data_IF_001554116472
#
_entry.id   IF_001554116472
#
_cell.length_a   1.000
_cell.length_b   1.000
_cell.length_c   1.000
_cell.angle_alpha   90.00
_cell.angle_beta   90.00
_cell.angle_gamma   90.00
#
_symmetry.space_group_name_H-M   'P 1'
#
loop_
_entity.id
_entity.type
_entity.pdbx_description
1 polymer ?
#
# COMPACT_ATOMS: atom_id res chain seq x y z
N UNK A 1 27.84 6.29 -9.53
CA UNK A 1 26.34 5.74 -8.72
C UNK A 1 25.50 5.53 -10.24
N UNK A 2 24.52 5.03 -10.20
CA UNK A 2 23.48 4.48 -10.98
C UNK A 2 22.97 4.30 -10.08
N UNK A 3 21.21 4.62 -10.25
CA UNK A 3 20.21 3.59 -9.67
C UNK A 3 19.74 2.71 -10.63
N UNK A 4 19.87 0.97 -9.79
CA UNK A 4 19.22 -0.55 -10.96
C UNK A 4 18.07 -0.54 -9.98
N UNK A 5 16.60 -0.45 -10.69
CA UNK A 5 15.59 -0.55 -9.88
C UNK A 5 14.66 -1.93 -10.56
N UNK A 6 14.23 -2.79 -9.76
CA UNK A 6 13.20 -3.40 -10.03
C UNK A 6 11.83 -4.02 -9.48
N UNK A 7 11.08 -3.79 -9.90
CA UNK A 7 9.58 -4.04 -9.43
C UNK A 7 8.93 -5.63 -9.72
N UNK A 8 8.16 -6.47 -9.24
CA UNK A 8 7.53 -7.53 -9.11
C UNK A 8 6.57 -7.31 -8.27
N UNK A 9 5.07 -7.75 -8.91
CA UNK A 9 4.00 -8.04 -8.42
C UNK A 9 3.24 -8.92 -8.85
N UNK A 10 2.60 -9.67 -7.77
CA UNK A 10 1.65 -10.78 -8.19
C UNK A 10 0.47 -10.71 -7.17
N UNK A 11 -0.81 -11.52 -8.12
CA UNK A 11 -2.16 -11.48 -7.20
C UNK A 11 -2.09 -12.17 -5.93
N UNK A 12 -1.02 -13.74 -6.11
CA UNK A 12 -1.02 -14.47 -5.27
C UNK A 12 -2.66 -15.94 -5.53
N UNK A 13 -2.27 -16.62 -4.46
CA UNK A 13 -3.52 -17.85 -5.34
C UNK A 13 -4.46 -17.82 -4.77
N UNK A 14 -4.95 -16.98 -3.53
CA UNK A 14 -6.25 -16.86 -3.42
C UNK A 14 -7.11 -15.48 -3.67
N UNK A 15 -6.38 -14.11 -3.56
CA UNK A 15 -7.19 -12.98 -4.08
C UNK A 15 -7.76 -12.73 -5.45
N UNK A 16 -8.58 -12.47 -5.82
CA UNK A 16 -9.38 -12.25 -7.12
C UNK A 16 -8.98 -11.14 -7.85
N UNK A 17 -7.96 -10.40 -7.44
CA UNK A 17 -7.80 -9.12 -7.61
C UNK A 17 -6.10 -8.61 -7.09
N UNK A 18 -5.53 -7.55 -7.66
CA UNK A 18 -4.56 -7.12 -6.79
C UNK A 18 -4.55 -5.69 -6.81
N UNK A 19 -4.70 -5.71 -5.66
CA UNK A 19 -4.45 -3.98 -4.88
C UNK A 19 -3.42 -3.46 -4.60
N UNK A 20 -2.48 -4.40 -4.97
CA UNK A 20 -1.42 -3.66 -4.41
C UNK A 20 -0.75 -2.92 -5.66
N UNK A 21 0.01 -1.93 -5.74
CA UNK A 21 0.82 -1.04 -6.37
C UNK A 21 1.83 -0.54 -6.20
N UNK A 22 3.69 -0.92 -7.02
CA UNK A 22 4.46 -0.57 -7.08
C UNK A 22 5.22 0.09 -7.98
N UNK A 23 6.12 0.59 -7.48
CA UNK A 23 6.80 1.78 -8.81
C UNK A 23 8.55 1.21 -8.25
N UNK A 24 9.14 0.87 -9.23
CA UNK A 24 10.67 1.01 -9.51
C UNK A 24 11.04 2.08 -10.55
N UNK A 25 11.64 3.62 -10.20
CA UNK A 25 11.67 4.22 -10.91
C UNK A 25 13.42 4.56 -10.95
N UNK A 26 13.99 5.72 -11.30
CA UNK A 26 15.35 6.17 -11.53
C UNK A 26 15.93 6.76 -10.05
N UNK A 27 14.92 7.44 -8.89
CA UNK A 27 15.58 7.88 -8.05
C UNK A 27 13.97 7.50 -7.14
N UNK A 28 12.52 7.34 -7.63
CA UNK A 28 11.93 7.13 -6.28
C UNK A 28 11.71 5.43 -6.53
N UNK A 29 11.24 4.57 -5.20
CA UNK A 29 10.88 3.61 -5.38
C UNK A 29 9.67 3.79 -4.17
N UNK A 30 8.63 2.79 -4.46
CA UNK A 30 7.02 2.66 -4.01
C UNK A 30 6.60 1.57 -4.18
N UNK A 31 6.37 0.54 -2.76
CA UNK A 31 5.01 -0.15 -2.61
C UNK A 31 3.90 0.49 -1.88
N UNK A 32 2.57 0.31 -2.44
CA UNK A 32 1.55 0.61 -1.41
C UNK A 32 0.44 -0.43 -1.94
N UNK A 33 0.30 -1.12 -0.39
CA UNK A 33 -1.07 -1.85 -0.09
C UNK A 33 -2.07 -1.36 -0.34
N UNK A 34 -3.19 -1.49 -1.14
CA UNK A 34 -4.27 -1.21 -1.14
C UNK A 34 -5.41 -2.21 -0.31
N UNK A 35 -6.69 -1.51 0.28
CA UNK A 35 -7.15 -1.95 1.11
C UNK A 35 -8.80 -1.29 1.02
N UNK A 36 -9.56 -2.43 1.06
CA UNK A 36 -11.23 -1.64 1.30
C UNK A 36 -12.03 -2.81 -0.08
N UNK A 37 -12.56 -3.33 0.30
CA UNK A 37 -13.74 -4.04 -0.16
C UNK A 37 -13.66 -4.85 -1.95
N UNK A 38 -14.67 -4.68 -2.58
CA UNK A 38 -14.46 -5.02 -4.03
C UNK A 38 -13.66 -4.25 -4.99
N UNK A 39 -13.74 -2.90 -4.54
CA UNK A 39 -13.11 -2.33 -5.73
C UNK A 39 -12.04 -0.78 -4.83
N UNK A 40 -12.02 -0.76 -3.57
CA UNK A 40 -11.75 0.91 -2.96
C UNK A 40 -10.17 0.09 -3.09
N UNK A 41 -9.30 -1.04 -2.65
CA UNK A 41 -8.04 -1.05 -2.55
C UNK A 41 -6.84 -0.71 -3.58
N UNK A 42 -7.58 -1.58 -4.95
CA UNK A 42 -6.56 -1.14 -6.34
C UNK A 42 -6.96 0.14 -6.67
N UNK A 43 -8.13 0.57 -6.61
CA UNK A 43 -8.28 2.31 -6.63
C UNK A 43 -7.02 3.43 -5.66
N UNK A 44 -7.12 3.36 -4.61
CA UNK A 44 -6.32 3.55 -3.17
C UNK A 44 -4.92 3.62 -3.91
N UNK A 45 -4.21 2.14 -3.99
CA UNK A 45 -2.86 2.14 -4.50
C UNK A 45 -2.46 2.38 -5.47
N UNK A 46 -3.35 2.57 -6.33
CA UNK A 46 -3.02 3.06 -8.06
C UNK A 46 -2.95 4.45 -7.88
N UNK A 47 -3.99 5.34 -7.30
CA UNK A 47 -3.56 6.75 -7.19
C UNK A 47 -2.71 7.13 -6.40
N UNK A 48 -2.23 6.87 -5.43
CA UNK A 48 -0.66 6.90 -4.55
C UNK A 48 0.74 7.13 -5.45
N UNK A 49 0.56 5.83 -6.25
CA UNK A 49 1.50 5.35 -6.91
C UNK A 49 1.79 6.62 -8.37
N UNK A 50 0.64 6.65 -8.71
CA UNK A 50 0.39 7.98 -10.03
C UNK A 50 0.84 9.17 -9.79
N UNK A 51 0.34 9.79 -8.40
CA UNK A 51 0.53 10.78 -8.12
C UNK A 51 1.96 10.59 -7.78
N UNK A 52 2.65 9.96 -6.89
CA UNK A 52 4.06 10.10 -6.52
C UNK A 52 5.20 9.97 -7.99
N UNK A 53 4.82 9.55 -8.98
CA UNK A 53 5.97 9.60 -10.16
C UNK A 53 6.11 11.10 -10.59
N UNK A 54 5.53 11.93 -10.25
CA UNK A 54 6.16 13.31 -10.16
C UNK A 54 7.33 13.65 -9.33
N UNK A 55 7.70 12.74 -8.54
CA UNK A 55 8.57 12.93 -7.68
C UNK A 55 9.96 11.92 -8.30
N UNK A 56 9.54 11.82 -9.12
CA UNK A 56 10.68 10.07 -9.44
C UNK A 56 11.71 11.27 -10.25
N UNK A 57 12.10 12.63 -9.76
CA UNK A 57 13.41 13.59 -10.29
C UNK A 57 14.31 13.45 -9.36
N UNK A 58 15.36 14.11 -9.93
CA UNK A 58 16.79 14.76 -8.37
C UNK A 58 16.09 16.50 -8.00
N UNK A 59 16.31 16.24 -6.50
CA UNK A 59 16.61 17.27 -5.79
C UNK A 59 17.80 17.65 -5.10
N UNK A 60 17.30 19.22 -4.79
CA UNK A 60 18.57 20.32 -4.44
C UNK A 60 19.07 19.32 -3.15
N UNK A 61 18.34 19.04 -2.13
CA UNK A 61 18.64 18.48 -0.93
C UNK A 61 17.61 17.60 -0.49
N UNK A 62 18.25 16.59 0.44
CA UNK A 62 17.05 15.90 0.89
C UNK A 62 16.22 16.23 1.99
N UNK A 63 16.14 17.04 2.76
CA UNK A 63 15.22 18.01 2.79
C UNK A 63 14.54 18.66 2.77
N UNK A 64 14.83 19.02 1.40
CA UNK A 64 13.63 19.27 0.40
C UNK A 64 13.07 18.28 -0.49
N UNK A 65 13.20 17.48 -0.31
CA UNK A 65 12.91 15.80 -0.99
C UNK A 65 12.12 15.80 0.04
N UNK A 66 12.52 14.87 1.40
CA UNK A 66 12.09 15.36 2.10
C UNK A 66 9.98 15.53 2.54
N UNK A 67 10.09 16.87 2.75
CA UNK A 67 9.50 17.79 3.11
C UNK A 67 8.16 17.91 1.70
N UNK A 68 8.85 17.71 0.17
CA UNK A 68 8.35 17.31 -1.18
C UNK A 68 7.37 16.01 -0.92
N UNK A 69 7.77 15.04 -0.10
CA UNK A 69 7.39 13.70 -0.02
C UNK A 69 6.08 13.04 1.02
N UNK A 70 6.71 14.26 1.91
CA UNK A 70 5.24 14.21 3.06
C UNK A 70 4.44 15.16 2.99
N UNK A 71 4.46 15.75 2.48
CA UNK A 71 3.64 16.56 1.70
C UNK A 71 2.26 16.32 0.60
N UNK A 72 3.34 15.87 -0.45
CA UNK A 72 2.73 15.11 -1.64
C UNK A 72 1.70 13.61 -0.93
N UNK A 73 2.07 12.98 0.25
CA UNK A 73 1.46 11.85 0.75
C UNK A 73 0.26 12.54 1.43
N UNK A 74 0.12 13.75 2.33
CA UNK A 74 -0.69 14.24 2.73
C UNK A 74 -1.89 14.82 1.89
N UNK A 75 -1.18 15.66 0.81
CA UNK A 75 -2.21 16.13 -0.53
C UNK A 75 -3.24 14.86 -0.85
N UNK A 76 -2.41 13.68 -1.25
CA UNK A 76 -3.03 12.11 -1.91
C UNK A 76 -3.98 11.73 -0.30
N UNK A 77 -3.51 11.72 0.69
CA UNK A 77 -4.56 11.32 1.81
C UNK A 77 -6.06 12.10 2.03
N UNK A 78 -6.04 13.91 1.40
CA UNK A 78 -6.93 14.44 0.96
C UNK A 78 -7.40 14.00 -0.26
N UNK A 79 -6.92 13.42 -1.23
CA UNK A 79 -7.63 13.31 -2.29
C UNK A 79 -8.83 11.69 -2.20
N UNK A 80 -8.11 11.25 -1.67
CA UNK A 80 -8.25 9.63 -1.55
C UNK A 80 -10.09 9.72 -0.52
N UNK A 81 -9.86 10.76 0.49
CA UNK A 81 -10.85 10.80 1.47
C UNK A 81 -12.24 11.63 0.85
N UNK A 82 -11.87 12.81 -0.18
CA UNK A 82 -12.72 13.20 -1.15
C UNK A 82 -13.22 12.85 -2.25
N UNK A 83 -12.74 11.79 -2.57
CA UNK A 83 -13.00 10.24 -3.66
C UNK A 83 -14.19 9.70 -2.97
N UNK A 84 -14.39 9.32 -1.42
CA UNK A 84 -15.15 8.95 -0.46
C UNK A 84 -16.35 9.68 -0.78
N UNK A 85 -16.19 10.85 -0.57
CA UNK A 85 -17.26 11.64 -0.27
C UNK A 85 -18.13 11.87 -1.63
N UNK A 86 -17.70 11.79 -3.30
CA UNK A 86 -18.05 11.55 -3.99
C UNK A 86 -18.61 10.62 -4.95
N UNK A 87 -18.05 9.77 -4.33
CA UNK A 87 -18.66 7.99 -4.51
C UNK A 87 -18.50 7.18 -3.39
N UNK A 88 -19.53 7.43 -2.60
CA UNK A 88 -19.83 6.48 -1.55
C UNK A 88 -19.44 4.91 -1.75
N UNK A 89 -19.40 4.71 -2.47
CA UNK A 89 -19.08 2.60 -3.01
C UNK A 89 -17.52 2.67 -2.68
N UNK A 90 -16.88 3.25 -2.32
CA UNK A 90 -15.37 3.68 -2.42
C UNK A 90 -15.25 3.97 -0.74
N UNK A 91 -15.97 3.95 -0.07
CA UNK A 91 -15.97 3.74 1.61
C UNK A 91 -15.58 2.41 2.15
N UNK A 92 -14.21 2.91 2.93
CA UNK A 92 -13.27 1.96 3.19
C UNK A 92 -11.82 1.83 2.63
N UNK A 93 -12.06 2.62 1.34
CA UNK A 93 -10.77 3.46 0.88
C UNK A 93 -9.65 3.37 1.63
N UNK A 94 -8.95 2.35 1.77
CA UNK A 94 -7.13 3.25 2.03
C UNK A 94 -6.03 2.18 1.28
N UNK A 95 -5.16 3.04 1.39
CA UNK A 95 -3.74 2.38 1.28
C UNK A 95 -2.64 2.29 2.27
N UNK A 96 -1.81 1.38 2.36
CA UNK A 96 -0.43 1.54 2.89
C UNK A 96 0.42 2.59 1.95
N UNK A 97 1.18 3.04 2.43
CA UNK A 97 2.61 3.36 1.35
C UNK A 97 4.09 3.17 2.73
N UNK A 98 5.02 2.60 1.61
CA UNK A 98 6.69 2.62 2.02
C UNK A 98 7.18 3.60 0.73
N UNK A 99 7.56 4.10 1.23
CA UNK A 99 7.75 5.22 -0.16
C UNK A 99 9.96 5.12 0.13
N UNK A 100 10.23 5.12 -0.73
CA UNK A 100 12.15 5.20 -0.63
C UNK A 100 12.58 6.48 -2.09
N UNK A 101 12.94 7.54 -1.53
CA UNK A 101 13.87 8.63 -2.52
C UNK A 101 14.95 8.98 -2.41
N UNK A 102 16.07 8.77 -3.56
CA UNK A 102 17.48 8.45 -3.65
C UNK A 102 17.59 10.30 -4.18
N UNK A 103 18.43 10.88 -2.97
CA UNK A 103 19.20 11.95 -2.95
C UNK A 103 20.70 12.35 -3.09
N UNK A 104 20.93 12.20 -4.29
CA UNK A 104 22.79 11.85 -4.18
C UNK A 104 22.90 10.26 -3.34
N UNK A 105 23.71 10.28 -2.02
CA UNK A 105 23.63 9.66 -1.40
C UNK A 105 23.03 9.18 -0.30
N UNK A 106 21.74 9.80 -0.03
CA UNK A 106 20.87 9.63 0.90
C UNK A 106 19.57 9.16 0.15
N UNK A 107 19.04 7.92 1.31
CA UNK A 107 17.44 7.29 1.13
C UNK A 107 16.44 8.47 2.04
N UNK A 108 16.03 9.34 1.04
CA UNK A 108 14.57 9.68 1.98
C UNK A 108 13.46 9.07 2.11
N UNK A 109 13.10 8.29 3.21
CA UNK A 109 12.06 7.31 3.32
C UNK A 109 10.75 8.11 3.89
N UNK A 110 9.56 7.91 3.51
CA UNK A 110 8.27 7.80 4.17
C UNK A 110 7.50 7.11 3.74
N UNK A 111 7.00 6.04 5.56
CA UNK A 111 6.14 5.12 5.65
C UNK A 111 4.89 4.85 6.05
N UNK A 112 3.92 4.80 5.95
CA UNK A 112 2.62 4.63 6.56
C UNK A 112 2.18 2.83 6.28
N UNK A 113 2.12 2.21 7.23
CA UNK A 113 1.13 1.02 6.93
C UNK A 113 2.27 -0.09 7.89
N UNK A 114 1.82 -1.04 7.37
CA UNK A 114 2.91 -2.36 7.44
C UNK A 114 3.35 -2.65 6.30
N UNK A 115 3.32 -2.54 4.94
CA UNK A 115 4.43 -2.84 4.34
C UNK A 115 5.93 -2.38 4.49
N UNK A 116 6.48 -2.86 4.16
CA UNK A 116 8.31 -2.36 4.75
C UNK A 116 9.59 -2.17 3.63
N UNK A 117 10.25 -1.53 4.71
CA UNK A 117 11.37 -0.98 3.86
C UNK A 117 12.61 -1.65 4.96
N UNK A 118 13.41 -2.64 4.00
CA UNK A 118 14.47 -3.03 4.50
C UNK A 118 15.83 -2.81 3.63
N UNK A 119 16.97 -2.91 4.71
CA UNK A 119 18.27 -2.56 3.69
C UNK A 119 19.25 -3.57 4.24
N UNK A 120 19.85 -4.28 2.99
CA UNK A 120 20.75 -5.81 3.03
C UNK A 120 22.12 -5.02 2.67
N UNK A 121 23.24 -4.68 3.94
CA UNK A 121 24.48 -4.35 3.99
C UNK A 121 25.49 -4.91 4.67
N UNK A 122 26.72 -5.40 4.07
CA UNK A 122 27.52 -6.70 4.41
C UNK A 122 26.69 -7.93 4.87
N UNK A 123 26.02 -8.32 3.67
CA UNK A 123 25.23 -9.50 3.63
C UNK A 123 24.63 -9.90 5.12
N UNK A 124 23.85 -8.52 6.28
CA UNK A 124 22.26 -8.39 7.24
C UNK A 124 22.12 -7.73 6.23
N UNK A 125 20.70 -8.12 6.84
CA UNK A 125 19.11 -7.92 6.37
C UNK A 125 18.55 -7.14 7.67
N UNK A 126 18.28 -6.16 7.25
CA UNK A 126 17.79 -4.58 8.66
C UNK A 126 16.60 -4.55 8.18
N UNK A 127 15.37 -4.65 8.92
CA UNK A 127 14.21 -3.39 8.68
C UNK A 127 14.14 -2.45 9.27
N UNK A 128 13.87 -1.39 8.10
CA UNK A 128 14.20 0.06 8.69
C UNK A 128 12.60 0.76 9.10
N UNK A 129 11.92 0.19 8.58
CA UNK A 129 10.40 0.88 8.81
C UNK A 129 9.79 0.13 9.88
N UNK A 130 9.23 0.56 10.67
CA UNK A 130 8.20 -0.22 12.27
C UNK A 130 6.81 -0.29 11.68
N UNK A 131 6.11 -1.16 11.62
CA UNK A 131 4.72 -1.58 11.21
C UNK A 131 3.89 -0.49 11.89
N UNK A 132 2.74 -0.03 11.41
CA UNK A 132 2.22 0.52 11.96
C UNK A 132 0.37 -0.28 12.63
N UNK A 133 0.90 -1.57 12.86
CA UNK A 133 -0.33 -2.43 13.38
C UNK A 133 -0.22 -2.34 14.85
N UNK A 134 -1.66 -2.71 15.52
CA UNK A 134 -2.28 -3.24 16.50
C UNK A 134 -1.52 -3.65 17.11
N UNK A 135 -0.28 -5.22 16.59
CA UNK A 135 0.52 -5.78 17.45
C UNK A 135 1.58 -5.11 17.44
N UNK A 136 2.07 -4.31 16.49
CA UNK A 136 3.60 -3.53 16.92
C UNK A 136 3.01 -2.80 18.17
N UNK A 137 2.35 -2.11 18.37
CA UNK A 137 1.95 -1.54 19.51
C UNK A 137 1.88 -1.85 20.82
N UNK A 138 1.51 -3.23 20.89
CA UNK A 138 1.50 -3.99 21.83
C UNK A 138 2.80 -4.45 22.62
N UNK A 139 3.81 -4.68 21.39
CA UNK A 139 5.26 -5.19 21.32
C UNK A 139 5.79 -4.02 21.41
N UNK A 140 5.86 -2.69 21.43
CA UNK A 140 6.59 -1.41 22.01
C UNK A 140 5.69 -1.05 23.33
N UNK A 141 4.90 -1.41 23.59
CA UNK A 141 4.51 -1.29 25.32
C UNK A 141 4.83 -2.41 26.00
N UNK A 142 5.66 -3.42 25.76
CA UNK A 142 5.89 -4.56 26.02
C UNK A 142 4.96 -5.40 26.74
N UNK A 143 3.90 -5.37 26.18
CA UNK A 143 2.42 -6.17 26.07
C UNK A 143 2.33 -7.68 25.68
N UNK A 144 3.25 -7.77 25.00
CA UNK A 144 3.57 -8.90 23.72
C UNK A 144 5.24 -8.96 23.47
N UNK A 145 5.61 -10.33 22.95
CA UNK A 145 6.27 -10.74 22.45
C UNK A 145 6.78 -10.37 20.74
N UNK A 146 7.50 -10.19 20.34
CA UNK A 146 7.88 -10.14 19.04
C UNK A 146 7.20 -11.86 18.34
N UNK A 147 7.44 -12.59 18.86
CA UNK A 147 7.26 -14.10 18.51
C UNK A 147 5.19 -14.49 18.80
N UNK A 148 4.98 -13.51 19.87
CA UNK A 148 3.84 -13.84 19.65
C UNK A 148 2.70 -12.77 18.81
N UNK A 149 3.68 -11.64 18.50
CA UNK A 149 2.97 -11.11 17.43
C UNK A 149 2.83 -11.65 16.28
N UNK A 150 3.19 -12.46 16.09
CA UNK A 150 3.48 -13.42 14.68
C UNK A 150 2.05 -14.31 14.67
N UNK A 151 1.86 -14.87 15.77
CA UNK A 151 0.71 -15.59 15.71
C UNK A 151 -0.51 -15.22 16.19
N UNK A 152 -0.74 -13.54 16.58
CA UNK A 152 -1.96 -13.19 16.87
C UNK A 152 -3.15 -12.47 16.29
N UNK A 153 -4.21 -13.11 16.44
CA UNK A 153 -5.42 -13.21 15.95
C UNK A 153 -5.77 -11.95 15.38
N UNK A 154 -4.95 -10.60 15.88
CA UNK A 154 -5.51 -9.04 14.87
C UNK A 154 -3.95 -8.58 14.65
N UNK A 155 -2.87 -9.65 14.26
CA UNK A 155 -1.83 -9.16 13.56
C UNK A 155 -2.06 -8.48 12.61
N UNK A 156 -3.24 -8.40 11.53
CA UNK A 156 -3.04 -7.42 10.78
C UNK A 156 -4.26 -5.97 10.62
N UNK A 157 -4.72 -5.68 11.76
CA UNK A 157 -5.38 -4.82 12.45
C UNK A 157 -4.16 -3.14 11.87
N UNK A 158 -4.15 -2.59 11.28
CA UNK A 158 -3.93 -1.27 10.72
C UNK A 158 -4.38 -0.63 11.69
N UNK A 159 -3.06 0.36 12.19
CA UNK A 159 -3.20 1.87 13.48
C UNK A 159 -3.57 2.57 12.04
N UNK A 160 -2.35 2.94 11.42
CA UNK A 160 -2.18 4.23 10.67
C UNK A 160 -2.57 3.66 8.77
N UNK A 161 -2.99 4.38 8.06
CA UNK A 161 -3.11 3.94 6.75
C UNK A 161 -3.46 5.34 5.90
N UNK A 162 -3.33 5.68 4.72
CA UNK A 162 -3.76 6.76 3.90
C UNK A 162 -5.12 6.44 3.50
N UNK A 163 -6.01 7.62 3.49
CA UNK A 163 -7.37 7.32 2.65
C UNK A 163 -8.65 7.25 3.71
N UNK A 164 -7.92 6.75 5.11
CA UNK A 164 -9.09 6.44 6.11
C UNK A 164 -9.72 7.86 6.81
N UNK A 165 -10.31 7.93 7.73
CA UNK A 165 -11.39 9.30 7.99
C UNK A 165 -10.57 10.15 8.74
N UNK A 166 -9.07 9.85 9.17
CA UNK A 166 -7.83 11.39 9.39
C UNK A 166 -7.77 11.62 8.55
N UNK A 167 -7.74 12.83 8.37
CA UNK A 167 -7.29 13.89 7.59
C UNK A 167 -5.94 14.34 7.50
N UNK A 168 -4.85 14.11 8.70
CA UNK A 168 -3.85 14.57 8.48
C UNK A 168 -3.18 13.22 9.30
N UNK A 169 -2.91 11.76 8.75
CA UNK A 169 -1.89 11.09 9.37
C UNK A 169 -1.06 10.92 9.59
N UNK A 170 -0.69 10.19 10.59
CA UNK A 170 0.83 10.77 11.25
C UNK A 170 1.62 9.72 9.86
N UNK A 171 2.54 10.54 8.98
CA UNK A 171 3.64 9.74 8.65
C UNK A 171 5.05 9.78 9.09
N UNK A 172 5.57 8.42 8.67
CA UNK A 172 7.35 8.67 9.34
C UNK A 172 8.08 9.23 8.38
N UNK A 173 8.84 9.73 8.86
CA UNK A 173 9.70 9.98 7.61
C UNK A 173 11.28 10.09 8.09
N UNK A 174 12.60 9.29 7.33
CA UNK A 174 13.16 9.34 7.76
C UNK A 174 14.55 10.02 6.80
N UNK A 175 16.14 10.32 7.27
CA UNK A 175 17.22 10.58 6.22
C UNK A 175 18.17 9.62 6.16
N UNK A 176 18.74 8.41 5.50
CA UNK A 176 19.75 7.59 6.01
C UNK A 176 20.70 7.47 5.04
N UNK A 177 21.95 7.31 5.34
CA UNK A 177 22.81 6.87 4.51
C UNK A 177 22.75 5.97 3.71
N UNK A 178 23.23 5.79 2.66
CA UNK A 178 23.16 4.99 1.07
C UNK A 178 24.79 4.75 0.96
N UNK A 179 25.07 3.45 1.35
CA UNK A 179 26.28 2.92 1.49
C UNK A 179 27.02 2.32 -0.25
N UNK A 180 28.21 2.67 -0.73
CA UNK A 180 28.24 1.12 -1.62
C UNK A 180 28.03 0.25 -1.43
N UNK A 181 27.12 -0.80 -2.20
CA UNK A 181 26.72 -2.13 -2.04
C UNK A 181 25.25 -2.25 -1.40
N UNK A 182 25.00 -1.39 -0.82
CA UNK A 182 23.83 -1.26 0.12
C UNK A 182 22.77 -1.98 -1.58
N UNK A 183 21.96 -2.87 -0.78
CA UNK A 183 20.88 -3.24 -1.18
C UNK A 183 19.44 -2.82 -0.79
N UNK A 184 18.67 -2.21 -1.38
CA UNK A 184 16.86 -1.54 -0.50
C UNK A 184 16.29 -2.57 -1.26
N UNK A 185 15.02 -2.82 -0.52
CA UNK A 185 14.18 -3.40 -0.85
C UNK A 185 12.62 -3.14 0.32
N UNK A 186 11.86 -2.72 -0.83
CA UNK A 186 10.37 -2.67 -0.34
C UNK A 186 9.39 -3.32 -0.70
N UNK A 187 8.62 -4.11 0.26
CA UNK A 187 7.49 -4.70 0.14
C UNK A 187 6.16 -4.99 0.73
N UNK A 188 5.25 -5.50 -0.03
CA UNK A 188 3.86 -5.37 0.98
C UNK A 188 3.93 -6.77 1.68
N UNK A 189 2.97 -6.69 2.73
CA UNK A 189 2.46 -7.74 3.45
C UNK A 189 2.58 -9.59 3.19
N UNK A 190 2.11 -9.72 1.84
CA UNK A 190 2.23 -10.75 1.34
C UNK A 190 3.68 -11.49 0.72
N UNK A 191 4.61 -10.43 1.08
CA UNK A 191 6.41 -10.92 1.17
C UNK A 191 6.38 -11.47 2.63
N UNK A 192 6.69 -10.24 3.48
CA UNK A 192 7.17 -10.16 4.79
C UNK A 192 6.31 -10.71 6.15
N UNK A 193 5.17 -11.31 5.76
CA UNK A 193 4.35 -11.83 6.53
C UNK A 193 4.49 -13.13 6.84
N UNK A 194 4.79 -13.85 5.01
CA UNK A 194 4.92 -15.00 4.82
C UNK A 194 5.99 -15.71 4.75
N UNK A 195 6.62 -15.05 3.72
CA UNK A 195 8.25 -15.47 4.19
C UNK A 195 9.10 -15.14 4.80
N UNK A 196 9.81 -15.46 5.49
CA UNK A 196 10.89 -15.35 7.33
C UNK A 196 11.99 -14.67 6.64
N UNK A 197 12.19 -13.70 7.43
CA UNK A 197 13.41 -12.37 6.79
C UNK A 197 14.96 -12.97 6.66
N UNK A 198 15.24 -14.01 7.10
CA UNK A 198 16.56 -15.02 6.80
C UNK A 198 16.23 -15.37 5.51
N UNK A 199 15.57 -16.21 4.81
CA UNK A 199 15.03 -16.87 3.80
C UNK A 199 15.10 -15.10 2.36
N UNK A 200 14.46 -14.07 2.93
CA UNK A 200 14.42 -12.99 2.32
C UNK A 200 15.96 -12.68 1.65
N UNK A 201 17.02 -12.51 2.95
CA UNK A 201 17.86 -12.24 2.91
C UNK A 201 19.42 -12.95 1.95
N UNK A 202 18.21 -14.13 2.21
CA UNK A 202 19.47 -15.88 1.46
C UNK A 202 18.74 -15.04 -0.14
N UNK A 203 17.54 -15.62 -0.50
CA UNK A 203 16.90 -14.77 -1.94
C UNK A 203 17.72 -13.33 -2.35
N UNK A 204 17.59 -12.14 -1.45
CA UNK A 204 18.60 -11.28 -2.18
C UNK A 204 20.08 -11.39 -2.06
N UNK A 205 20.97 -12.11 -1.67
CA UNK A 205 22.20 -12.04 -1.57
C UNK A 205 22.64 -12.90 -3.05
N UNK A 206 21.35 -14.43 -2.81
CA UNK A 206 22.28 -15.06 -3.95
C UNK A 206 21.56 -14.19 -5.57
N UNK A 207 21.21 -13.56 -5.44
CA UNK A 207 20.34 -12.71 -7.09
C UNK A 207 21.08 -11.95 -7.46
N UNK A 208 22.18 -11.97 -7.97
CA UNK A 208 22.50 -10.14 -7.82
C UNK A 208 22.09 -9.07 -8.79
N UNK A 209 21.16 -9.39 -9.62
CA UNK A 209 20.66 -9.12 -10.60
C UNK A 209 18.78 -8.03 -9.78
N UNK A 210 18.99 -7.30 -9.83
CA UNK A 210 17.80 -6.31 -8.99
C UNK A 210 16.26 -7.18 -9.74
N UNK A 211 15.99 -7.42 -11.29
CA UNK A 211 15.17 -8.05 -11.30
C UNK A 211 14.83 -9.32 -11.16
N UNK A 212 15.98 -10.12 -11.08
CA UNK A 212 15.75 -11.70 -10.78
C UNK A 212 15.85 -12.10 -8.80
N UNK A 213 16.05 -10.64 -8.11
CA UNK A 213 15.80 -10.53 -7.25
C UNK A 213 14.22 -10.27 -6.79
N UNK A 214 13.89 -9.28 -6.87
CA UNK A 214 12.14 -9.15 -7.25
C UNK A 214 11.35 -10.57 -7.71
N UNK A 215 11.85 -10.69 -8.36
CA UNK A 215 11.09 -12.05 -9.49
C UNK A 215 11.24 -13.25 -8.59
N UNK A 216 12.74 -13.42 -7.59
CA UNK A 216 12.57 -14.82 -6.48
C UNK A 216 12.02 -14.45 -5.17
N UNK A 217 12.20 -13.22 -5.11
CA UNK A 217 11.22 -13.21 -3.69
C UNK A 217 9.58 -13.64 -4.05
N UNK A 218 9.10 -12.70 -5.20
CA UNK A 218 7.76 -13.12 -5.30
C UNK A 218 7.42 -14.63 -5.76
N UNK A 219 8.49 -15.07 -5.90
CA UNK A 219 8.37 -16.43 -6.09
C UNK A 219 8.42 -17.60 -4.80
N UNK A 220 8.83 -16.68 -3.76
CA UNK A 220 9.08 -17.87 -2.62
C UNK A 220 7.51 -17.19 -1.73
N UNK A 221 7.26 -16.05 -1.84
CA UNK A 221 5.61 -15.80 -1.12
C UNK A 221 4.86 -17.23 -2.25
N UNK A 222 4.96 -16.90 -3.29
CA UNK A 222 4.12 -17.99 -3.93
C UNK A 222 4.06 -19.46 -3.62
N UNK A 223 5.71 -19.66 -3.50
CA UNK A 223 5.77 -21.40 -3.29
C UNK A 223 5.21 -21.85 -1.36
N UNK A 224 5.04 -20.74 -0.92
CA UNK A 224 4.16 -20.62 0.36
C UNK A 224 2.79 -20.65 0.58
N UNK A 225 2.27 -20.57 -0.79
CA UNK A 225 0.61 -20.38 -0.63
C UNK A 225 0.45 -19.11 -1.40
N UNK A 226 1.50 -17.88 -1.12
CA UNK A 226 0.53 -16.57 -1.40
C UNK A 226 -1.07 -16.57 -1.08
N UNK A 227 -1.29 -16.23 0.34
CA UNK A 227 -2.66 -16.05 0.60
C UNK A 227 -2.62 -14.24 0.53
N UNK A 228 -2.15 -13.66 -0.23
CA UNK A 228 -2.48 -12.21 -0.41
C UNK A 228 -1.59 -11.61 -1.57
N UNK A 229 -1.93 -10.47 -1.99
CA UNK A 229 -1.19 -9.99 -3.26
C UNK A 229 0.15 -9.37 -2.75
N UNK A 230 1.43 -10.03 -3.42
CA UNK A 230 2.69 -9.99 -3.35
C UNK A 230 3.33 -8.61 -4.15
N UNK A 231 3.80 -8.01 -3.81
CA UNK A 231 4.92 -6.43 -4.19
C UNK A 231 6.04 -6.65 -4.13
N UNK A 232 6.99 -6.27 -4.46
CA UNK A 232 8.63 -6.22 -4.04
C UNK A 232 8.88 -5.01 -5.13
N UNK A 233 9.65 -4.48 -4.28
CA UNK A 233 10.66 -3.71 -5.55
C UNK A 233 11.76 -3.33 -4.58
N UNK A 234 13.30 -4.06 -5.42
CA UNK A 234 14.54 -3.69 -5.02
C UNK A 234 15.49 -2.55 -5.84
N UNK A 235 16.51 -2.12 -5.15
CA UNK A 235 17.06 -0.98 -5.88
C UNK A 235 18.21 -1.46 -5.34
N UNK A 236 19.76 -1.11 -5.99
CA UNK A 236 20.93 -1.25 -5.73
C UNK A 236 21.41 0.50 -5.82
N UNK A 237 22.36 0.60 -5.49
CA UNK A 237 23.38 1.93 -5.56
C UNK A 237 24.39 1.03 -6.31
N UNK A 238 24.83 1.35 -7.98
CA UNK A 238 26.15 1.05 -8.39
C UNK A 238 26.88 1.47 -9.18
N UNK A 239 27.69 1.24 -9.62
CA UNK A 239 28.58 2.32 -10.44
C UNK A 239 28.32 2.28 -11.76
N UNK A 240 28.12 0.88 -12.18
CA UNK A 240 27.75 0.53 -13.98
C UNK A 240 26.64 1.53 -14.17
N UNK A 241 26.27 2.25 -15.32
CA UNK A 241 25.59 2.51 -15.90
C UNK A 241 23.77 2.07 -15.80
N UNK A 242 22.81 2.48 -15.00
CA UNK A 242 21.81 1.70 -15.14
C UNK A 242 21.44 1.70 -16.56
N UNK A 243 20.56 0.90 -17.42
CA UNK A 243 19.68 0.41 -18.32
C UNK A 243 18.23 1.29 -17.75
N UNK A 244 17.72 2.24 -17.88
CA UNK A 244 16.58 2.59 -17.53
C UNK A 244 15.68 1.72 -18.04
N UNK A 245 14.73 1.34 -17.01
CA UNK A 245 13.88 0.56 -16.58
C UNK A 245 12.76 1.16 -15.91
N UNK A 246 12.31 2.40 -16.10
CA UNK A 246 10.95 2.61 -14.92
C UNK A 246 9.67 1.71 -15.09
N UNK A 247 9.78 1.06 -14.10
CA UNK A 247 8.55 -0.14 -14.05
C UNK A 247 7.34 -0.11 -13.04
N UNK A 248 6.38 0.18 -13.57
CA UNK A 248 5.00 0.15 -12.84
C UNK A 248 4.83 -1.34 -12.56
N UNK A 249 4.18 -1.69 -11.62
CA UNK A 249 3.32 -3.16 -11.16
C UNK A 249 2.27 -3.02 -10.47
N UNK A 250 1.57 -4.15 -10.22
CA UNK A 250 0.40 -3.81 -9.56
C UNK A 250 -1.24 -3.56 -10.58
N UNK A 251 -1.92 -2.89 -9.00
CA UNK A 251 -3.13 -2.19 -10.22
C UNK A 251 -2.53 -0.56 -10.46
N UNK A 252 -1.61 -0.10 -10.31
CA UNK A 252 -1.26 1.34 -10.90
C UNK A 252 -0.27 0.58 -12.82
N UNK A 253 -0.16 -0.59 -12.84
CA UNK A 253 0.48 -0.87 -14.16
C UNK A 253 -0.98 -1.09 -15.28
N UNK A 254 -2.13 -1.10 -14.81
CA UNK A 254 -3.45 -0.97 -15.41
C UNK A 254 -3.83 0.07 -15.41
N UNK A 255 -4.60 1.12 -16.72
CA UNK A 255 -5.66 1.74 -16.88
C UNK A 255 -6.58 1.63 -15.64
N UNK A 256 -6.98 2.53 -14.55
CA UNK A 256 -8.36 2.52 -14.02
C UNK A 256 -9.32 1.99 -14.19
N UNK A 257 -10.07 0.87 -14.25
CA UNK A 257 -11.15 0.38 -14.33
C UNK A 257 -12.00 0.46 -13.27
N UNK A 258 -13.02 1.20 -12.85
CA UNK A 258 -14.46 1.11 -12.01
C UNK A 258 -15.63 0.24 -13.22
N UNK A 259 -15.49 -1.12 -12.39
CA UNK A 259 -16.64 -1.90 -13.03
C UNK A 259 -17.82 -1.67 -11.95
N UNK A 260 -18.32 -0.32 -13.26
CA UNK A 260 -20.10 -0.19 -12.50
C UNK A 260 -21.02 -1.56 -13.02
N UNK A 261 -20.52 -2.59 -12.79
CA UNK A 261 -21.44 -3.82 -13.11
C UNK A 261 -21.12 -4.85 -12.84
N UNK A 262 -21.23 -5.36 -11.19
CA UNK A 262 -21.10 -6.91 -11.05
C UNK A 262 -23.26 -6.79 -10.67
N UNK A 263 -23.25 -7.90 -11.04
CA UNK A 263 -25.10 -7.67 -11.05
C UNK A 263 -24.71 -8.08 -9.46
N UNK A 264 -25.46 -7.66 -8.52
CA UNK A 264 -25.94 -8.39 -7.32
C UNK A 264 -26.75 -9.78 -7.94
N UNK A 265 -26.33 -10.91 -7.33
CA UNK A 265 -27.34 -11.56 -7.91
C UNK A 265 -28.40 -11.77 -6.45
N UNK A 266 -29.42 -11.31 -7.02
CA UNK A 266 -30.57 -11.61 -5.94
C UNK A 266 -30.96 -13.14 -5.62
N UNK A 267 -30.11 -13.49 -4.92
CA UNK A 267 -30.69 -15.05 -4.51
C UNK A 267 -32.26 -15.00 -4.67
N UNK A 268 -32.53 -16.07 -5.57
CA UNK A 268 -33.33 -16.61 -5.64
C UNK A 268 -34.35 -17.09 -4.18
N UNK A 269 -34.95 -15.78 -3.03
CA UNK A 269 -35.82 -16.82 -1.99
C UNK A 269 -37.09 -18.10 -2.59
N UNK A 270 -36.19 -19.27 -2.48
CA UNK A 270 -37.09 -20.34 -2.66
C UNK A 270 -38.01 -20.32 -1.54
N UNK A 271 -39.56 -20.32 -1.21
CA UNK A 271 -40.51 -20.67 -0.46
C UNK A 271 -40.84 -22.06 0.50
N UNK A 272 -40.39 -21.51 1.96
CA UNK A 272 -40.56 -22.54 2.45
C UNK A 272 -39.56 -23.79 3.12
N UNK A 273 -39.13 -23.13 4.79
CA UNK A 273 -38.76 -24.05 6.17
C UNK A 273 -38.60 -23.84 7.02
N UNK A 274 -39.60 -23.88 8.11
CA UNK A 274 -39.40 -23.42 9.16
C UNK A 274 -38.55 -24.05 10.36
N UNK A 275 -37.53 -23.65 10.83
CA UNK A 275 -36.74 -24.01 11.81
C UNK A 275 -36.88 -23.16 12.99
N UNK A 276 -37.16 -23.83 14.14
CA UNK A 276 -37.29 -23.41 15.51
C UNK A 276 -36.39 -22.20 15.96
N UNK A 277 -36.80 -21.16 16.79
CA UNK A 277 -36.47 -20.42 17.66
C UNK A 277 -35.95 -21.07 18.86
N UNK A 278 -34.62 -21.21 19.20
CA UNK A 278 -33.87 -21.44 20.65
C UNK A 278 -33.69 -19.81 20.87
N UNK A 279 -35.01 -19.57 22.06
CA UNK A 279 -34.41 -18.54 22.82
C UNK A 279 -33.23 -18.64 24.53
N UNK A 280 -32.12 -18.00 24.07
CA UNK A 280 -31.42 -17.80 25.34
C UNK A 280 -31.48 -16.26 25.72
N UNK A 281 -31.78 -16.24 26.29
CA UNK A 281 -31.38 -14.80 27.12
C UNK A 281 -30.44 -13.36 26.78
N UNK A 282 -29.85 -12.82 26.72
CA UNK A 282 -28.86 -12.03 27.50
C UNK A 282 -29.08 -10.45 27.50
N UNK A 283 -29.37 -9.56 28.24
CA UNK A 283 -29.52 -8.57 28.49
C UNK A 283 -29.31 -7.17 27.58
N UNK A 284 -30.11 -6.57 26.98
CA UNK A 284 -29.68 -5.59 25.90
C UNK A 284 -29.25 -4.27 26.78
N UNK A 285 -28.10 -3.96 26.63
CA UNK A 285 -27.97 -2.28 27.25
C UNK A 285 -28.26 -1.19 26.33
N UNK A 286 -29.26 -0.96 26.21
CA UNK A 286 -29.85 0.38 25.63
C UNK A 286 -28.99 1.76 25.33
N UNK A 287 -28.08 1.85 24.43
CA UNK A 287 -27.61 3.25 24.41
C UNK A 287 -28.18 3.34 23.13
N UNK A 288 -28.61 4.69 22.91
CA UNK A 288 -29.23 5.50 21.60
C UNK A 288 -28.17 5.60 20.39
N UNK A 289 -28.92 5.26 19.31
CA UNK A 289 -27.76 5.82 17.95
C UNK A 289 -27.48 7.33 17.74
N UNK A 290 -26.42 7.80 18.41
CA UNK A 290 -26.01 8.97 17.87
C UNK A 290 -26.06 8.92 16.60
N UNK A 291 -26.84 10.28 15.64
CA UNK A 291 -26.94 10.78 14.08
C UNK A 291 -25.75 10.83 13.89
N UNK A 292 -25.38 10.61 12.58
CA UNK A 292 -24.29 10.63 11.78
C UNK A 292 -23.76 11.90 11.58
N UNK A 293 -22.25 12.88 11.78
CA UNK A 293 -22.19 13.99 12.12
C UNK A 293 -22.33 14.43 10.79
N UNK A 294 -22.72 15.39 10.30
CA UNK A 294 -22.08 16.19 8.55
C UNK A 294 -21.04 16.14 8.55
N UNK A 295 -20.63 15.69 7.16
CA UNK A 295 -19.40 15.62 6.64
C UNK A 295 -18.32 16.81 6.57
N UNK A 296 -17.39 17.07 6.23
CA UNK A 296 -16.60 18.02 7.04
C UNK A 296 -16.60 18.82 5.50
N UNK A 297 -16.82 20.19 5.61
CA UNK A 297 -17.25 21.38 4.26
C UNK A 297 -15.60 21.25 3.50
N UNK A 298 -15.38 20.58 2.39
CA UNK A 298 -14.60 20.84 1.66
C UNK A 298 -15.02 22.16 0.42
N UNK A 299 -13.86 23.00 0.50
CA UNK A 299 -14.17 24.65 -0.02
C UNK A 299 -14.42 24.13 -1.53
N UNK A 300 -15.31 24.87 -2.22
CA UNK A 300 -15.64 24.77 -3.67
C UNK A 300 -14.53 24.90 -4.85
N UNK A 301 -13.06 25.18 -4.70
CA UNK A 301 -12.24 25.22 -5.17
C UNK A 301 -11.24 23.95 -5.02
N UNK A 302 -11.72 23.24 -4.47
CA UNK A 302 -10.79 21.74 -3.98
C UNK A 302 -11.94 20.89 -4.75
N UNK A 303 -13.53 20.90 -4.51
CA UNK A 303 -14.36 19.99 -5.30
C UNK A 303 -13.98 20.01 -6.88
N UNK A 304 -13.98 21.12 -7.72
CA UNK A 304 -13.48 21.23 -8.54
C UNK A 304 -12.19 20.19 -9.89
N UNK A 305 -11.21 20.59 -8.72
CA UNK A 305 -10.09 19.98 -8.94
C UNK A 305 -9.98 18.62 -8.80
N UNK A 306 -11.23 17.90 -7.84
CA UNK A 306 -11.19 16.85 -7.79
C UNK A 306 -12.52 15.88 -8.42
N UNK A 307 -13.01 16.95 -8.94
CA UNK A 307 -14.11 16.51 -10.19
C UNK A 307 -13.25 15.81 -11.31
N UNK A 308 -12.40 17.04 -12.06
CA UNK A 308 -11.43 17.00 -12.89
C UNK A 308 -10.62 15.70 -13.30
N UNK A 309 -9.96 15.78 -11.45
CA UNK A 309 -9.07 14.50 -11.33
C UNK A 309 -9.69 13.06 -11.77
N UNK A 310 -10.84 12.58 -11.34
CA UNK A 310 -12.07 11.60 -10.86
C UNK A 310 -12.30 11.52 -12.11
N UNK A 311 -12.51 12.49 -12.84
CA UNK A 311 -13.09 12.44 -14.59
C UNK A 311 -11.57 12.00 -14.85
N UNK A 312 -10.48 12.61 -15.20
CA UNK A 312 -9.43 11.67 -15.39
C UNK A 312 -8.87 10.60 -15.18
N UNK A 313 -9.44 10.13 -14.27
CA UNK A 313 -9.18 8.76 -13.61
C UNK A 313 -10.44 7.69 -13.70
N UNK A 314 -11.71 7.99 -14.40
CA UNK A 314 -12.72 6.73 -14.13
C UNK A 314 -13.34 7.21 -15.67
N UNK A 315 -12.73 7.89 -16.07
CA UNK A 315 -13.50 8.16 -17.72
C UNK A 315 -15.08 8.72 -17.87
N UNK A 316 -15.33 8.98 -18.85
CA UNK A 316 -16.96 9.33 -18.51
C UNK A 316 -17.77 7.89 -19.32
N UNK A 317 -18.13 7.16 -18.37
CA UNK A 317 -19.42 6.62 -18.92
C UNK A 317 -20.10 6.83 -19.75
N UNK A 318 -19.92 6.82 -20.88
CA UNK A 318 -20.73 7.55 -22.32
C UNK A 318 -21.94 7.92 -21.79
N UNK A 319 -22.08 8.90 -21.85
CA UNK A 319 -23.92 9.65 -22.73
C UNK A 319 -23.89 9.30 -23.71
N UNK A 320 -24.50 8.21 -23.88
CA UNK A 320 -25.13 7.82 -25.38
C UNK A 320 -26.97 7.34 -24.77
N UNK A 321 -27.80 8.44 -25.40
CA UNK A 321 -28.51 8.23 -25.76
C UNK A 321 -29.64 9.63 -26.02
N UNK A 322 -30.60 9.39 -26.85
CA UNK A 322 -30.72 8.61 -28.30
C UNK A 322 -30.38 9.90 -29.61
#
# INVERSE_FOLDING_TARGET
MATHSAAASDIGLVRQSNQDSGFAGRFLMVVADGMGGHAGGDVASHVVIRQLLELDRPFDSPEKARKHLKDELLKINELLIGAVVERPELAGLGTTVSALLRVGNKAVIAHIGDSRIYRMREGKLEQVTEDHTYVQRLVDSGRISEEEALVHPRRSVLLRVLGDVDARPEIDTMILPINRGDRWMLCSDGLCVVVRTEDIRVALAKNKGTIDAADALVAASMKLGAPDNVTVVVMDDRDEPAVESVRLVGAAAKPISVSADTPVQRARRRPGRTLPVITSDIPVVTSQPEEPSSPPRIGASTRRRFSAILSRWFGESGDTRP
#
